data_IF_091990251362
#
_entry.id   IF_091990251362
#
_cell.length_a   1.000
_cell.length_b   1.000
_cell.length_c   1.000
_cell.angle_alpha   90.00
_cell.angle_beta   90.00
_cell.angle_gamma   90.00
#
_symmetry.space_group_name_H-M   'P 1'
#
loop_
_entity.id
_entity.type
_entity.pdbx_description
1 polymer ?
#
# COMPACT_ATOMS: atom_id res chain seq x y z
N UNK A 1 -13.78 -17.27 -20.56
CA UNK A 1 -14.13 -17.45 -19.46
C UNK A 1 -13.14 -16.46 -17.96
N UNK A 2 -13.74 -15.61 -17.45
CA UNK A 2 -13.17 -14.27 -16.96
C UNK A 2 -11.91 -15.00 -15.58
N UNK A 3 -10.72 -14.76 -16.69
CA UNK A 3 -9.41 -14.93 -15.61
C UNK A 3 -9.71 -13.88 -14.60
N UNK A 4 -10.05 -14.17 -13.41
CA UNK A 4 -10.26 -13.62 -12.27
C UNK A 4 -8.74 -13.21 -11.88
N UNK A 5 -8.13 -11.72 -12.10
CA UNK A 5 -7.08 -11.31 -12.35
C UNK A 5 -6.75 -11.51 -10.50
N UNK A 6 -6.03 -11.78 -10.25
CA UNK A 6 -4.82 -11.55 -8.58
C UNK A 6 -4.38 -10.44 -8.83
N UNK A 7 -4.85 -9.06 -8.04
CA UNK A 7 -4.14 -7.84 -8.12
C UNK A 7 -3.79 -7.73 -6.69
N UNK A 8 -2.46 -6.87 -7.22
CA UNK A 8 -1.87 -6.49 -5.68
C UNK A 8 -1.58 -5.19 -5.38
N UNK A 9 -1.82 -4.54 -4.26
CA UNK A 9 -1.90 -2.89 -4.27
C UNK A 9 -1.10 -2.85 -2.91
N UNK A 10 0.28 -1.69 -3.51
CA UNK A 10 0.89 -1.38 -2.95
C UNK A 10 0.96 0.01 -2.84
N UNK A 11 1.48 0.76 -1.50
CA UNK A 11 0.98 1.94 -1.46
C UNK A 11 2.30 2.94 -0.41
N UNK A 12 2.68 3.65 -1.38
CA UNK A 12 3.80 4.69 -0.66
C UNK A 12 2.72 5.65 0.41
N UNK A 13 2.91 5.24 1.66
CA UNK A 13 1.84 6.09 2.38
C UNK A 13 2.42 7.04 3.10
N UNK A 14 3.43 7.29 2.82
CA UNK A 14 4.43 8.64 3.10
C UNK A 14 4.26 9.73 1.72
N UNK A 15 4.34 9.07 0.94
CA UNK A 15 3.68 10.03 -0.83
C UNK A 15 2.14 10.53 -0.93
N UNK A 16 1.15 9.12 -0.54
CA UNK A 16 -0.06 9.43 -0.66
C UNK A 16 -0.89 9.61 -0.07
N UNK A 17 -1.88 10.12 -0.36
CA UNK A 17 -3.37 10.60 0.33
C UNK A 17 -4.35 9.33 0.92
N UNK A 18 -4.31 9.11 2.34
CA UNK A 18 -5.12 8.31 2.92
C UNK A 18 -6.42 8.51 2.39
N UNK A 19 -7.09 9.81 2.14
CA UNK A 19 -8.49 9.75 1.81
C UNK A 19 -8.65 9.36 0.63
N UNK A 20 -7.77 9.18 -0.62
CA UNK A 20 -8.04 8.69 -1.93
C UNK A 20 -7.98 7.10 -2.31
N UNK A 21 -8.09 6.23 -0.93
CA UNK A 21 -7.79 4.73 -0.54
C UNK A 21 -9.12 4.23 -1.33
N UNK A 22 -10.54 5.22 -0.55
CA UNK A 22 -11.72 4.51 -0.61
C UNK A 22 -12.00 4.16 -2.85
N UNK A 23 -11.57 5.35 -3.16
CA UNK A 23 -11.89 5.48 -4.59
C UNK A 23 -10.81 5.03 -5.64
N UNK A 24 -9.58 4.80 -5.01
CA UNK A 24 -8.80 4.01 -5.79
C UNK A 24 -9.37 1.99 -5.61
N UNK A 25 -10.21 1.65 -4.54
CA UNK A 25 -10.28 0.38 -4.01
C UNK A 25 -11.17 0.24 -5.43
N UNK A 26 -12.02 1.08 -5.28
CA UNK A 26 -13.35 0.94 -6.20
C UNK A 26 -13.16 1.04 -7.69
N UNK A 27 -12.01 1.16 -8.56
CA UNK A 27 -11.59 1.36 -9.54
C UNK A 27 -10.78 0.14 -9.92
N UNK A 28 -9.98 0.04 -9.17
CA UNK A 28 -9.26 -1.37 -9.16
C UNK A 28 -10.18 -2.42 -8.77
N UNK A 29 -10.98 -2.20 -8.25
CA UNK A 29 -12.14 -3.74 -7.56
C UNK A 29 -12.50 -3.73 -9.55
N UNK A 30 -12.34 -3.25 -10.58
CA UNK A 30 -13.24 -3.19 -11.67
C UNK A 30 -12.23 -4.12 -12.58
N UNK A 31 -11.04 -4.25 -12.28
CA UNK A 31 -10.05 -4.98 -12.87
C UNK A 31 -9.95 -6.35 -12.41
N UNK A 32 -10.23 -7.20 -11.14
CA UNK A 32 -10.21 -7.88 -10.69
C UNK A 32 -10.13 -8.58 -8.97
N UNK A 33 -9.64 -9.41 -8.36
CA UNK A 33 -9.52 -9.46 -7.12
C UNK A 33 -8.35 -9.29 -6.26
N UNK A 34 -8.78 -8.37 -5.55
CA UNK A 34 -7.52 -7.99 -4.99
C UNK A 34 -7.04 -9.11 -3.69
N UNK A 35 -5.97 -9.71 -3.69
CA UNK A 35 -5.33 -10.38 -2.62
C UNK A 35 -4.45 -9.81 -1.42
N UNK A 36 -3.33 -8.70 -1.69
CA UNK A 36 -2.76 -7.80 -0.87
C UNK A 36 -3.04 -6.49 -1.23
N UNK A 37 -2.88 -5.97 0.02
CA UNK A 37 -2.83 -4.21 0.06
C UNK A 37 -1.71 -4.01 1.43
N UNK A 38 -0.59 -3.47 1.01
CA UNK A 38 0.09 -2.68 1.93
C UNK A 38 0.62 -1.58 1.46
N UNK A 39 0.35 -0.77 2.49
CA UNK A 39 1.46 0.74 3.09
C UNK A 39 2.49 0.50 3.83
N UNK A 40 3.24 0.86 2.75
CA UNK A 40 4.78 1.56 3.12
C UNK A 40 4.94 2.51 3.67
N UNK A 41 5.62 2.23 4.91
CA UNK A 41 6.01 3.94 5.03
C UNK A 41 6.46 3.82 6.64
N UNK A 42 7.23 5.28 7.31
CA UNK A 42 7.46 5.31 8.83
C UNK A 42 6.09 5.19 9.35
N UNK A 43 5.70 4.54 10.00
CA UNK A 43 4.78 4.56 11.59
C UNK A 43 4.91 5.27 12.26
N UNK A 44 6.36 5.16 12.97
CA UNK A 44 6.41 5.93 14.03
C UNK A 44 6.17 7.84 13.76
N UNK A 45 5.75 7.81 12.24
CA UNK A 45 5.98 9.45 12.18
C UNK A 45 4.37 9.77 12.54
N UNK A 46 3.96 10.88 12.65
CA UNK A 46 2.12 11.33 12.76
C UNK A 46 2.10 11.16 11.42
N UNK A 47 2.82 11.59 10.24
CA UNK A 47 2.08 11.64 8.75
C UNK A 47 1.28 10.57 8.38
N UNK A 48 2.14 9.33 9.15
CA UNK A 48 0.94 8.29 8.48
C UNK A 48 -0.18 8.39 9.59
N UNK A 49 -0.98 8.75 10.67
CA UNK A 49 -1.66 8.94 11.19
C UNK A 49 -3.40 8.81 10.72
N UNK A 50 -3.28 9.45 9.23
CA UNK A 50 -4.62 9.20 9.00
C UNK A 50 -4.88 7.83 8.33
N UNK A 51 -3.86 7.31 7.95
CA UNK A 51 -3.05 5.67 7.31
C UNK A 51 -4.07 4.63 8.62
N UNK A 52 -3.80 4.92 9.46
CA UNK A 52 -3.71 4.02 10.97
C UNK A 52 -5.28 3.97 10.83
N UNK A 53 -6.65 4.37 11.29
CA UNK A 53 -7.81 4.18 10.83
C UNK A 53 -8.56 3.58 10.02
N UNK A 54 -7.36 3.80 9.24
CA UNK A 54 -8.03 2.73 7.51
C UNK A 54 -7.42 1.44 7.43
N UNK A 55 -6.37 0.95 8.17
CA UNK A 55 -5.67 -0.09 8.05
C UNK A 55 -6.49 -1.17 8.23
N UNK A 56 -7.40 -1.11 9.46
CA UNK A 56 -8.35 -2.11 10.21
C UNK A 56 -9.54 -2.26 9.30
N UNK A 57 -10.16 -1.27 8.40
CA UNK A 57 -11.16 -0.71 8.04
C UNK A 57 -11.01 -1.63 6.84
N UNK A 58 -9.75 -1.01 6.10
CA UNK A 58 -9.68 -2.04 4.64
C UNK A 58 -8.71 -2.93 4.54
N UNK A 59 -8.44 -3.99 5.66
CA UNK A 59 -7.18 -4.46 5.77
C UNK A 59 -6.15 -4.84 5.10
N UNK A 60 -5.01 -3.33 5.33
CA UNK A 60 -4.30 -2.66 5.02
C UNK A 60 -3.47 -3.36 5.72
N UNK A 61 -2.17 -3.90 5.27
CA UNK A 61 -0.87 -4.34 6.31
C UNK A 61 0.12 -3.31 6.06
N UNK A 62 0.16 -2.71 7.41
CA UNK A 62 1.63 -1.87 7.31
C UNK A 62 2.83 -2.30 7.09
N UNK A 63 3.60 -1.72 6.65
CA UNK A 63 5.09 -1.95 6.46
C UNK A 63 5.74 -1.04 6.88
N UNK A 64 6.60 -1.52 8.11
CA UNK A 64 6.98 -0.27 8.48
C UNK A 64 8.78 0.20 7.64
N UNK A 65 8.89 1.41 7.22
CA UNK A 65 10.39 1.26 6.25
C UNK A 65 11.18 2.57 7.63
N UNK A 66 12.58 2.04 7.76
CA UNK A 66 12.87 2.66 8.60
C UNK A 66 14.27 3.64 7.26
N UNK A 67 13.94 4.56 7.09
CA UNK A 67 14.76 5.54 6.72
C UNK A 67 16.07 5.74 6.84
N UNK A 68 17.02 5.08 6.47
CA UNK A 68 18.35 4.85 7.30
C UNK A 68 18.75 6.26 6.61
N UNK A 69 18.96 6.57 5.38
CA UNK A 69 19.10 8.27 5.03
C UNK A 69 18.03 8.39 4.17
N UNK A 70 18.05 10.27 4.05
CA UNK A 70 17.33 10.34 2.39
C UNK A 70 17.31 10.25 1.48
N UNK A 71 16.69 9.61 0.37
CA UNK A 71 17.29 9.79 -0.91
C UNK A 71 17.79 8.01 -1.50
N UNK A 72 17.09 6.83 -0.61
CA UNK A 72 17.45 5.46 -0.81
C UNK A 72 16.36 4.95 -1.51
N UNK A 73 16.05 4.07 -2.36
CA UNK A 73 15.20 3.05 -3.01
C UNK A 73 15.06 1.92 -2.25
N UNK A 74 14.62 1.88 -0.60
CA UNK A 74 14.38 0.69 -0.16
C UNK A 74 13.04 0.41 -0.24
N UNK A 75 11.81 1.49 -0.77
CA UNK A 75 10.92 1.58 -1.07
C UNK A 75 10.51 0.67 -2.28
N UNK A 76 11.56 1.35 -3.85
CA UNK A 76 10.85 0.41 -4.69
C UNK A 76 11.59 -1.07 -4.59
N UNK A 77 12.65 -1.31 -3.94
CA UNK A 77 13.18 -2.45 -3.76
C UNK A 77 11.98 -3.41 -2.67
N UNK A 78 11.60 -3.15 -1.87
CA UNK A 78 10.61 -3.94 -1.14
C UNK A 78 9.09 -4.30 -1.94
N UNK A 79 9.14 -2.89 -2.55
CA UNK A 79 8.02 -3.35 -3.42
C UNK A 79 7.90 -4.12 -4.58
N UNK A 80 9.25 -4.36 -5.00
CA UNK A 80 9.88 -4.79 -6.59
C UNK A 80 9.79 -6.69 -6.07
N UNK A 81 10.42 -6.79 -4.85
CA UNK A 81 10.14 -8.41 -4.30
C UNK A 81 8.95 -9.09 -3.84
N UNK A 82 8.11 -7.90 -3.38
CA UNK A 82 6.79 -8.22 -2.95
C UNK A 82 5.78 -8.40 -3.94
N UNK A 83 5.97 -7.79 -4.98
CA UNK A 83 4.92 -7.88 -6.19
C UNK A 83 5.56 -9.26 -7.13
N UNK A 84 6.86 -9.57 -6.45
CA UNK A 84 7.30 -11.60 -7.74
C UNK A 84 7.01 -11.98 -7.14
N UNK A 85 6.56 -11.96 -5.75
CA UNK A 85 5.72 -13.52 -5.21
C UNK A 85 4.52 -13.74 -4.91
#
# INVERSE_FOLDING_TARGET
METNRRLMLMIDGDNAQAALLPQMLAEVSKYGVMKIRRVYGDWGSPQLKSWKDLLHTYALKPEQQFSYTSGKNATDIALIIDAMD
#
